data_IF_537114625204
#
_entry.id   IF_537114625204
#
_cell.length_a   1.000
_cell.length_b   1.000
_cell.length_c   1.000
_cell.angle_alpha   90.00
_cell.angle_beta   90.00
_cell.angle_gamma   90.00
#
_symmetry.space_group_name_H-M   'P 1'
#
loop_
_entity.id
_entity.type
_entity.pdbx_description
1 polymer ?
#
# COMPACT_ATOMS: atom_id res chain seq x y z
N UNK A 1 6.38 -17.91 -2.91
CA UNK A 1 5.82 -17.77 -1.71
C UNK A 1 4.77 -16.48 -1.92
N UNK A 2 3.36 -16.53 -0.90
CA UNK A 2 2.81 -14.79 -1.70
C UNK A 2 3.42 -14.09 -1.38
N UNK A 3 3.06 -12.98 -2.24
CA UNK A 3 3.59 -11.81 -1.95
C UNK A 3 3.37 -11.05 -0.92
N UNK A 4 4.50 -10.26 -0.20
CA UNK A 4 3.35 -9.52 0.90
C UNK A 4 3.05 -8.08 0.69
N UNK A 5 1.76 -7.72 0.82
CA UNK A 5 1.06 -6.65 0.77
C UNK A 5 1.46 -5.31 1.32
N UNK A 6 1.48 -4.27 0.21
CA UNK A 6 1.92 -2.98 0.22
C UNK A 6 0.55 -2.31 0.37
N UNK A 7 -0.33 -1.38 1.09
CA UNK A 7 -1.10 -1.16 1.66
C UNK A 7 -0.91 0.49 1.46
N UNK A 8 -0.88 1.05 0.00
CA UNK A 8 -0.65 2.52 -0.38
C UNK A 8 -1.51 3.13 -0.04
N UNK A 9 -2.01 4.00 0.83
CA UNK A 9 -2.28 5.39 1.19
C UNK A 9 -2.33 6.52 0.38
N UNK A 10 -3.29 7.02 -0.14
CA UNK A 10 -2.95 8.08 -1.22
C UNK A 10 -4.39 8.93 -1.16
N UNK A 11 -4.18 10.48 -0.71
CA UNK A 11 -5.73 10.96 -0.64
C UNK A 11 -5.26 12.44 0.25
N UNK A 12 -6.18 13.36 -0.36
CA UNK A 12 -5.77 14.69 0.12
C UNK A 12 -5.58 14.81 1.65
N UNK A 13 -6.26 14.05 2.07
CA UNK A 13 -6.04 14.13 3.50
C UNK A 13 -4.83 14.01 4.46
N UNK A 14 -3.89 14.52 5.25
CA UNK A 14 -2.62 14.24 5.95
C UNK A 14 -3.31 12.94 6.93
N UNK A 15 -2.33 12.08 7.31
CA UNK A 15 -2.63 10.84 8.08
C UNK A 15 -1.05 11.39 9.04
N UNK A 16 -1.62 11.24 11.02
CA UNK A 16 -0.64 10.99 11.38
C UNK A 16 -0.24 9.19 11.84
N UNK A 17 0.33 8.58 11.42
CA UNK A 17 0.45 6.99 11.13
C UNK A 17 1.09 6.89 12.97
N UNK A 18 1.73 7.75 13.43
CA UNK A 18 1.86 6.87 14.70
C UNK A 18 0.87 6.85 15.58
N UNK A 19 -0.82 7.89 15.50
CA UNK A 19 -1.47 7.87 15.93
C UNK A 19 -2.30 6.43 15.52
N UNK A 20 -1.98 5.82 14.25
CA UNK A 20 -2.63 4.69 13.80
C UNK A 20 -2.11 3.41 14.23
N UNK A 21 -1.25 3.57 15.10
CA UNK A 21 -0.12 2.19 15.09
C UNK A 21 -1.10 1.04 16.30
N UNK A 22 -1.85 1.11 16.76
CA UNK A 22 -2.98 -0.02 17.39
C UNK A 22 -3.77 -0.55 16.75
N UNK A 23 -4.29 0.49 15.65
CA UNK A 23 -5.39 -0.01 14.92
C UNK A 23 -4.68 -0.69 13.89
N UNK A 24 -3.90 -0.40 13.24
CA UNK A 24 -2.85 -1.61 12.63
C UNK A 24 -2.55 -2.63 12.69
N UNK A 25 -1.99 -2.69 14.02
CA UNK A 25 -1.88 -3.75 14.83
C UNK A 25 -2.43 -5.04 14.56
N UNK A 26 -4.24 -4.43 14.71
CA UNK A 26 -4.96 -6.01 14.91
C UNK A 26 -5.36 -6.18 13.36
N UNK A 27 -4.70 -5.77 12.01
CA UNK A 27 -4.37 -6.43 11.20
C UNK A 27 -2.92 -6.82 10.38
N UNK A 28 -2.22 -7.11 11.62
CA UNK A 28 -0.86 -7.04 11.75
C UNK A 28 0.33 -6.66 10.96
N UNK A 29 -0.36 -5.13 10.08
CA UNK A 29 0.31 -4.64 9.54
C UNK A 29 1.46 -3.58 10.12
N UNK A 30 2.60 -3.81 9.63
CA UNK A 30 3.78 -3.14 9.67
C UNK A 30 3.80 -2.05 9.25
N UNK A 31 4.31 -0.53 9.78
CA UNK A 31 4.81 0.61 9.58
C UNK A 31 6.16 0.68 9.00
N UNK A 32 6.87 1.03 8.09
CA UNK A 32 8.46 1.08 7.78
C UNK A 32 9.12 1.82 8.44
N UNK A 33 10.09 1.38 9.07
CA UNK A 33 11.34 2.11 10.10
C UNK A 33 11.47 3.27 8.41
N UNK A 34 11.36 4.67 8.29
CA UNK A 34 11.65 5.72 7.81
C UNK A 34 11.24 6.72 8.62
N UNK A 35 12.11 7.92 8.77
CA UNK A 35 11.54 9.08 8.78
C UNK A 35 10.66 10.04 8.26
N UNK A 36 10.05 10.89 9.41
CA UNK A 36 8.86 11.55 8.28
C UNK A 36 9.17 12.34 7.51
N UNK A 37 10.30 13.25 7.40
CA UNK A 37 11.00 13.45 6.14
C UNK A 37 11.35 12.72 4.87
N UNK A 38 11.35 11.52 4.94
CA UNK A 38 11.25 10.92 4.10
C UNK A 38 10.01 10.66 3.05
N UNK A 39 9.25 10.26 3.97
CA UNK A 39 7.90 9.86 3.52
C UNK A 39 7.38 11.59 2.81
N UNK A 40 7.58 12.84 3.05
CA UNK A 40 7.28 14.13 2.40
C UNK A 40 8.06 14.11 1.23
N UNK A 41 9.61 13.29 1.34
CA UNK A 41 10.11 13.97 0.23
C UNK A 41 9.98 12.36 -0.87
N UNK A 42 9.43 11.68 -0.94
CA UNK A 42 9.13 10.86 -1.47
C UNK A 42 7.84 11.42 -2.38
N UNK A 43 7.35 12.03 -1.66
CA UNK A 43 5.38 12.29 -2.18
C UNK A 43 6.39 13.65 -3.34
N UNK A 44 6.96 14.70 -3.17
CA UNK A 44 8.17 15.39 -4.09
C UNK A 44 8.76 14.79 -5.08
N UNK A 45 9.34 13.80 -4.64
CA UNK A 45 10.01 12.79 -5.36
C UNK A 45 9.55 13.05 -6.91
N UNK A 46 8.60 11.91 -6.47
CA UNK A 46 7.29 11.30 -7.87
C UNK A 46 6.86 12.23 -8.47
N UNK A 47 6.52 13.61 -7.96
CA UNK A 47 5.42 14.71 -8.74
C UNK A 47 6.60 15.44 -9.06
N UNK A 48 7.90 15.28 -8.99
CA UNK A 48 9.00 16.17 -9.59
C UNK A 48 8.77 17.56 -9.11
N UNK A 49 8.10 18.00 -7.95
CA UNK A 49 7.62 18.78 -7.01
C UNK A 49 9.07 19.59 -6.79
N UNK A 50 10.23 19.42 -6.55
CA UNK A 50 11.52 19.92 -5.29
C UNK A 50 11.68 21.55 -5.96
N UNK A 51 11.53 21.96 -7.38
CA UNK A 51 11.60 23.39 -7.57
C UNK A 51 10.44 24.12 -6.59
N UNK A 52 8.59 23.62 -6.53
CA UNK A 52 7.84 24.20 -6.24
C UNK A 52 7.94 24.08 -4.94
N UNK A 53 8.68 23.26 -4.30
CA UNK A 53 9.30 23.14 -2.64
C UNK A 53 10.20 23.60 -2.50
N UNK A 54 10.79 24.55 -3.11
CA UNK A 54 12.41 25.18 -3.07
C UNK A 54 13.98 24.27 -2.54
N UNK A 55 13.33 23.35 -2.96
CA UNK A 55 14.35 22.35 -2.92
C UNK A 55 15.21 21.99 -4.16
N UNK A 56 16.53 21.25 -3.94
CA UNK A 56 17.33 20.81 -4.83
C UNK A 56 16.71 19.43 -5.76
N UNK A 57 17.02 18.89 -6.40
CA UNK A 57 16.71 17.52 -6.96
C UNK A 57 17.03 15.97 -6.05
N UNK A 58 18.25 16.78 -5.67
CA UNK A 58 19.32 15.75 -5.08
C UNK A 58 19.31 15.75 -3.26
N UNK A 59 18.20 16.78 -3.12
CA UNK A 59 17.42 16.43 -1.42
C UNK A 59 15.88 15.68 -1.02
N UNK A 60 15.57 15.14 -2.61
CA UNK A 60 14.68 14.56 -2.59
C UNK A 60 14.67 13.08 -3.52
N UNK A 61 15.88 13.13 -4.11
CA UNK A 61 16.17 12.08 -5.04
C UNK A 61 16.32 10.98 -4.31
N UNK A 62 15.51 9.65 -5.07
CA UNK A 62 15.46 8.61 -3.82
C UNK A 62 15.16 7.92 -2.81
N UNK A 63 14.06 9.26 -2.22
CA UNK A 63 13.25 8.95 -0.89
C UNK A 63 12.14 8.03 -1.05
N UNK A 64 11.86 7.91 -1.96
CA UNK A 64 10.16 6.72 -2.38
C UNK A 64 11.10 5.08 -2.67
N UNK A 65 12.49 5.41 -3.30
CA UNK A 65 12.96 4.43 -2.93
C UNK A 65 13.79 3.58 -1.64
N UNK A 66 14.23 4.75 -0.46
CA UNK A 66 14.21 4.65 0.55
C UNK A 66 13.43 4.36 1.31
N UNK A 67 11.87 4.57 0.89
CA UNK A 67 10.79 4.31 1.48
C UNK A 67 10.47 2.54 1.11
N UNK A 68 10.70 1.85 0.35
CA UNK A 68 10.12 0.79 -0.48
C UNK A 68 10.61 0.02 0.13
N UNK A 69 12.63 0.06 0.47
CA UNK A 69 13.25 -0.53 1.02
C UNK A 69 13.21 -0.79 1.97
N UNK A 70 12.95 -0.02 2.93
CA UNK A 70 12.30 0.05 4.72
C UNK A 70 11.41 -0.43 4.39
N UNK A 71 10.46 -0.56 4.01
CA UNK A 71 8.89 -1.14 4.06
C UNK A 71 9.40 -2.92 3.24
N UNK A 72 10.02 -2.87 2.67
CA UNK A 72 10.87 -4.62 2.10
C UNK A 72 11.81 -5.04 3.24
N UNK A 73 12.13 -4.19 4.21
CA UNK A 73 12.97 -5.05 5.51
C UNK A 73 12.23 -5.02 6.75
N UNK A 74 10.83 -4.49 6.62
CA UNK A 74 10.08 -5.08 7.74
C UNK A 74 9.78 -6.68 8.01
N UNK A 75 9.73 -6.95 6.56
CA UNK A 75 9.52 -8.88 6.79
C UNK A 75 7.95 -9.29 6.87
N UNK A 76 7.01 -8.03 7.06
CA UNK A 76 5.41 -8.38 7.07
C UNK A 76 4.79 -7.59 5.94
N UNK A 77 3.93 -7.85 6.13
CA UNK A 77 2.46 -6.68 5.39
C UNK A 77 2.64 -5.21 5.93
N UNK A 78 2.61 -4.10 4.66
CA UNK A 78 2.84 -2.81 5.12
C UNK A 78 2.08 -1.62 4.74
N UNK A 79 1.72 -0.92 5.89
CA UNK A 79 1.16 0.34 5.47
C UNK A 79 2.19 1.71 5.39
N UNK A 80 1.69 2.07 4.09
CA UNK A 80 2.69 3.27 3.84
C UNK A 80 1.50 4.31 3.35
N UNK A 81 1.65 5.49 3.76
CA UNK A 81 1.08 6.73 3.36
C UNK A 81 1.98 8.14 2.67
N UNK A 82 1.55 7.99 1.37
CA UNK A 82 2.10 9.51 0.73
C UNK A 82 1.16 10.26 0.29
N UNK A 83 0.04 10.91 1.10
CA UNK A 83 -1.17 11.96 0.24
C UNK A 83 -0.68 12.61 -1.04
N UNK A 84 0.46 13.03 -0.64
CA UNK A 84 0.92 13.66 -2.20
C UNK A 84 0.59 13.67 -3.58
N UNK A 85 0.66 11.91 -3.25
CA UNK A 85 0.48 11.37 -4.76
C UNK A 85 -0.67 10.76 -5.20
N UNK A 86 -1.88 11.87 -4.35
CA UNK A 86 -3.10 11.74 -5.15
C UNK A 86 -3.04 12.45 -6.29
N UNK A 87 -2.12 13.64 -6.50
CA UNK A 87 -2.04 14.57 -7.63
C UNK A 87 -1.31 14.11 -8.42
N UNK A 88 -0.31 12.79 -8.44
CA UNK A 88 0.33 12.20 -9.38
C UNK A 88 -0.20 12.02 -10.63
N UNK A 89 0.37 12.51 -12.15
CA UNK A 89 -0.50 11.67 -13.10
C UNK A 89 0.04 9.90 -13.28
N UNK A 90 -0.04 9.70 -14.38
CA UNK A 90 0.20 8.49 -15.13
C UNK A 90 1.89 7.82 -15.00
N UNK A 91 2.67 9.03 -15.45
CA UNK A 91 3.67 8.41 -15.69
C UNK A 91 4.83 8.52 -14.60
N UNK A 92 3.82 9.08 -13.69
CA UNK A 92 4.70 9.26 -11.83
C UNK A 92 4.17 8.11 -11.15
N UNK A 93 2.71 7.76 -11.23
CA UNK A 93 1.83 7.01 -10.57
C UNK A 93 2.64 5.65 -11.30
N UNK A 94 2.90 5.37 -12.42
CA UNK A 94 4.33 4.31 -12.89
C UNK A 94 4.82 4.07 -12.36
N UNK A 95 6.15 5.58 -12.40
CA UNK A 95 7.42 5.18 -11.82
C UNK A 95 7.28 5.06 -10.31
N UNK A 96 6.29 4.95 -9.43
CA UNK A 96 6.14 5.01 -7.99
C UNK A 96 5.96 4.09 -7.48
N UNK A 97 5.19 2.85 -8.90
CA UNK A 97 4.82 1.46 -8.48
C UNK A 97 6.11 0.72 -8.91
N UNK A 98 6.65 0.89 -10.20
CA UNK A 98 8.26 0.23 -10.39
C UNK A 98 9.18 -0.05 -9.00
N UNK A 99 9.30 0.89 -8.22
CA UNK A 99 10.19 0.86 -6.90
C UNK A 99 8.93 -0.11 -5.43
N UNK A 100 8.02 -0.46 -6.24
CA UNK A 100 7.35 -1.59 -5.31
C UNK A 100 7.45 -3.11 -5.75
N UNK A 101 8.20 -3.39 -6.47
CA UNK A 101 8.49 -4.68 -6.87
C UNK A 101 8.88 -5.63 -5.60
N UNK A 102 7.91 -6.93 -5.92
CA UNK A 102 7.84 -7.71 -4.69
C UNK A 102 6.98 -7.89 -4.12
N UNK A 103 5.82 -6.81 -3.83
CA UNK A 103 4.58 -6.30 -3.39
C UNK A 103 3.57 -7.07 -3.90
N UNK A 104 2.88 -7.22 -3.08
CA UNK A 104 1.40 -6.95 -3.80
C UNK A 104 0.88 -5.50 -3.40
N UNK A 105 0.81 -4.25 -4.20
CA UNK A 105 0.07 -3.31 -3.84
C UNK A 105 -1.02 -3.32 -3.68
N UNK A 106 -2.21 -2.61 -2.70
CA UNK A 106 -3.35 -2.22 -2.35
C UNK A 106 -3.29 -1.17 -2.63
N UNK A 107 -4.24 -0.31 -3.11
CA UNK A 107 -4.65 1.53 -3.10
C UNK A 107 -5.53 1.43 -2.08
N UNK A 108 -5.01 2.59 -0.97
CA UNK A 108 -6.28 3.08 0.03
C UNK A 108 -6.24 4.65 -0.53
N UNK A 109 -7.43 4.79 -1.02
CA UNK A 109 -7.84 6.01 -1.63
C UNK A 109 -8.82 6.88 -1.03
N UNK A 110 -8.85 7.85 -0.26
CA UNK A 110 -9.37 8.56 0.84
C UNK A 110 -9.59 9.91 0.05
N UNK A 111 -10.71 9.92 -0.87
CA UNK A 111 -10.88 10.67 -1.95
C UNK A 111 -12.78 11.30 -0.97
N UNK A 112 -13.08 10.39 -0.69
CA UNK A 112 -14.83 11.05 -0.13
C UNK A 112 -15.81 10.90 -1.12
N UNK A 113 -15.65 10.33 -2.08
CA UNK A 113 -16.75 10.68 -3.07
C UNK A 113 -16.71 11.93 -3.87
N UNK A 114 -16.23 12.88 -3.18
CA UNK A 114 -16.42 14.19 -3.32
C UNK A 114 -15.41 14.92 -4.59
N UNK A 115 -14.32 13.94 -4.26
CA UNK A 115 -13.02 13.96 -6.17
C UNK A 115 -13.12 12.33 -5.98
N UNK A 116 -13.27 12.65 -7.85
CA UNK A 116 -12.75 11.71 -8.31
C UNK A 116 -11.61 10.70 -7.98
N UNK A 117 -11.52 9.74 -7.68
CA UNK A 117 -10.25 8.61 -7.33
C UNK A 117 -9.08 8.91 -8.43
N UNK A 118 -8.19 9.07 -7.75
CA UNK A 118 -7.16 9.57 -8.96
C UNK A 118 -7.39 8.23 -9.62
N UNK A 119 -7.23 8.40 -11.21
CA UNK A 119 -7.71 7.18 -12.36
C UNK A 119 -6.19 7.21 -13.06
N UNK A 120 -5.13 7.86 -12.44
CA UNK A 120 -3.85 7.28 -12.78
C UNK A 120 -3.47 6.24 -12.28
N UNK A 121 -3.52 6.18 -10.87
CA UNK A 121 -3.09 5.06 -10.04
C UNK A 121 -3.98 3.68 -10.50
N UNK A 122 -5.33 4.06 -10.58
CA UNK A 122 -6.06 3.05 -10.78
C UNK A 122 -6.41 2.33 -12.17
N UNK A 123 -5.90 3.07 -13.21
CA UNK A 123 -5.98 2.72 -13.95
C UNK A 123 -4.23 0.83 -14.30
N UNK A 124 -3.26 1.39 -12.93
CA UNK A 124 -1.89 0.63 -13.50
C UNK A 124 -1.87 -0.37 -12.17
N UNK A 125 -2.97 -0.38 -11.21
CA UNK A 125 -3.54 -1.78 -10.56
C UNK A 125 -4.42 -2.76 -10.83
N UNK A 126 -4.49 -4.13 -10.39
CA UNK A 126 -5.43 -4.83 -11.02
C UNK A 126 -6.46 -4.57 -10.20
N UNK A 127 -7.82 -4.75 -10.69
CA UNK A 127 -8.61 -4.78 -10.32
C UNK A 127 -9.11 -5.62 -8.93
N UNK A 128 -9.92 -5.31 -8.34
CA UNK A 128 -10.22 -5.41 -6.38
C UNK A 128 -8.94 -5.11 -5.98
N UNK A 129 -7.99 -4.43 -6.04
CA UNK A 129 -6.87 -3.50 -5.71
C UNK A 129 -7.17 -2.32 -5.16
N UNK A 130 -7.84 -1.66 -5.25
CA UNK A 130 -8.46 -0.36 -4.79
C UNK A 130 -9.36 -0.43 -3.92
N UNK A 131 -9.52 0.25 -2.42
CA UNK A 131 -10.15 0.62 -1.52
C UNK A 131 -10.88 1.70 -1.78
N UNK A 132 -11.72 2.27 -2.43
CA UNK A 132 -11.62 3.73 -2.26
C UNK A 132 -12.74 4.41 -0.74
N UNK A 133 -12.76 5.24 0.33
CA UNK A 133 -12.76 4.86 1.69
C UNK A 133 -13.71 6.50 1.63
N UNK A 134 -14.50 7.17 2.24
CA UNK A 134 -14.67 8.65 2.78
C UNK A 134 -13.48 9.17 3.34
N UNK A 135 -13.97 10.87 2.86
CA UNK A 135 -12.28 11.83 3.18
C UNK A 135 -13.24 12.12 4.94
N UNK A 136 -11.61 12.75 5.07
CA UNK A 136 -11.58 13.16 6.18
C UNK A 136 -12.06 12.28 7.98
N UNK A 137 -11.66 10.92 7.36
CA UNK A 137 -11.28 9.76 8.83
C UNK A 137 -10.38 10.55 9.55
N UNK A 138 -11.00 10.36 10.98
CA UNK A 138 -9.84 10.11 11.81
C UNK A 138 -8.70 9.53 11.33
N UNK A 139 -7.20 9.31 11.95
CA UNK A 139 -6.53 8.47 11.82
C UNK A 139 -6.95 7.22 12.45
N UNK A 140 -7.83 6.80 13.76
CA UNK A 140 -8.18 5.63 14.17
C UNK A 140 -9.30 5.39 13.39
N UNK A 141 -10.12 5.60 12.22
CA UNK A 141 -10.89 5.50 11.37
C UNK A 141 -10.13 4.27 10.44
N UNK A 142 -9.42 5.59 10.19
CA UNK A 142 -8.20 5.37 8.99
C UNK A 142 -7.95 3.64 9.13
N UNK A 143 -7.18 3.63 10.39
CA UNK A 143 -6.25 2.74 11.19
C UNK A 143 -7.37 1.26 10.74
N UNK A 144 -8.46 1.32 11.46
CA UNK A 144 -9.30 0.33 11.20
C UNK A 144 -9.98 0.01 10.12
N UNK A 145 -9.93 0.89 9.19
CA UNK A 145 -10.42 -0.03 7.62
C UNK A 145 -9.17 -0.57 7.14
N UNK A 146 -8.03 -0.24 7.19
CA UNK A 146 -6.98 -0.43 6.42
C UNK A 146 -6.25 -1.87 7.26
N UNK A 147 -6.70 -1.94 8.61
CA UNK A 147 -6.73 -3.08 9.22
C UNK A 147 -7.90 -4.32 8.30
N UNK A 148 -9.08 -3.84 8.20
CA UNK A 148 -10.16 -4.48 7.60
C UNK A 148 -9.49 -4.89 6.06
N UNK A 149 -9.05 -4.32 5.47
CA UNK A 149 -8.73 -4.47 4.25
C UNK A 149 -7.45 -5.80 4.39
N UNK A 150 -6.79 -5.54 5.20
CA UNK A 150 -5.27 -6.50 5.45
C UNK A 150 -6.13 -7.81 5.74
N UNK A 151 -7.04 -7.53 6.82
CA UNK A 151 -7.84 -8.88 6.85
C UNK A 151 -8.77 -9.71 5.79
N UNK A 152 -9.49 -9.24 4.99
CA UNK A 152 -9.76 -9.43 3.88
C UNK A 152 -8.67 -10.06 2.65
N UNK A 153 -8.10 -9.33 2.63
CA UNK A 153 -7.15 -10.10 1.94
C UNK A 153 -5.90 -11.00 2.39
N UNK A 154 -6.35 -11.30 4.04
CA UNK A 154 -5.48 -12.42 4.20
C UNK A 154 -6.39 -13.99 4.29
N UNK A 155 -7.69 -13.50 4.50
CA UNK A 155 -8.95 -14.53 4.44
C UNK A 155 -8.72 -14.84 2.76
N UNK A 156 -8.41 -13.86 1.74
CA UNK A 156 -8.30 -14.42 0.36
C UNK A 156 -7.22 -15.28 0.14
N UNK A 157 -5.99 -14.97 0.92
CA UNK A 157 -4.78 -15.89 0.60
C UNK A 157 -4.64 -16.94 1.31
N UNK A 158 -6.15 -17.22 2.37
CA UNK A 158 -5.73 -18.68 3.76
C UNK A 158 -6.57 -19.10 2.47
N UNK A 159 -7.59 -18.63 1.91
CA UNK A 159 -8.86 -19.48 1.00
C UNK A 159 -8.17 -20.17 0.01
N UNK A 160 -7.12 -19.42 -0.85
CA UNK A 160 -6.36 -19.87 -1.68
C UNK A 160 -5.66 -20.91 -1.25
N UNK A 161 -4.91 -21.17 0.19
CA UNK A 161 -4.19 -21.91 0.16
C UNK A 161 -4.88 -23.78 0.49
N UNK A 162 -6.38 -23.46 1.47
CA UNK A 162 -7.06 -24.49 1.48
C UNK A 162 -7.47 -25.12 0.66
N UNK A 163 -7.85 -24.30 -0.21
CA UNK A 163 -8.01 -25.03 -1.96
C UNK A 163 -7.17 -25.83 -2.51
N UNK A 164 -5.49 -25.46 -2.56
CA UNK A 164 -4.46 -25.79 -2.95
C UNK A 164 -4.70 -27.05 -2.60
N UNK A 165 -4.19 -26.69 -0.90
CA UNK A 165 -4.28 -28.44 -0.29
C UNK A 165 -5.18 -29.32 -0.52
N UNK A 166 -6.21 -29.01 -0.63
CA UNK A 166 -7.20 -29.88 -0.74
C UNK A 166 -7.34 -30.66 -2.22
N UNK A 167 -6.92 -29.61 -3.22
CA UNK A 167 -6.04 -30.57 -4.46
C UNK A 167 -5.50 -31.56 -4.20
N UNK A 168 -4.36 -31.26 -4.02
CA UNK A 168 -3.06 -32.40 -3.38
C UNK A 168 -3.45 -33.60 -2.79
N UNK A 169 -4.70 -33.51 -1.78
CA UNK A 169 -5.21 -34.41 -0.94
C UNK A 169 -5.96 -35.48 -1.60
N UNK A 170 -6.21 -34.74 -2.13
CA UNK A 170 -7.70 -35.90 -3.46
C UNK A 170 -6.50 -36.43 -4.73
N UNK A 171 -5.33 -35.76 -5.09
CA UNK A 171 -4.29 -36.41 -6.33
C UNK A 171 -3.91 -37.87 -5.71
N UNK A 172 -3.43 -37.15 -4.28
CA UNK A 172 -2.31 -38.32 -3.07
C UNK A 172 -3.59 -39.55 -3.21
N UNK A 173 -4.98 -38.94 -2.62
CA UNK A 173 -5.67 -40.32 -1.91
C UNK A 173 -5.95 -41.04 -3.97
N UNK A 174 -5.96 -40.67 -4.64
CA UNK A 174 -6.19 -41.39 -6.26
C UNK A 174 -5.19 -42.16 -6.66
N UNK A 175 -3.98 -41.62 -5.99
CA UNK A 175 -2.49 -42.32 -6.45
C UNK A 175 -1.98 -43.37 -5.31
N UNK A 176 -3.00 -43.57 -4.34
CA UNK A 176 -3.25 -44.72 -3.69
C UNK A 176 -3.99 -45.08 -3.56
N UNK A 177 -5.38 -45.29 -4.50
CA UNK A 177 -5.85 -46.27 -4.73
C UNK A 177 -5.69 -47.21 -6.53
N UNK A 178 -4.25 -46.55 -6.62
CA UNK A 178 -4.48 -47.52 -7.93
C UNK A 178 -3.11 -48.31 -7.46
#
# INVERSE_FOLDING_TARGET
>A
MAKRLLLLHIGPDPVDVSAMTDGLALGAIAVPDAEAEAFAHAGIEIRRAHKAAGLKRKQVEGAWASVCRRAYRTKADCFVSVPDFFGANHEQAALALDHTVGFKVVLVVTSGFDVEPPAPWMSLVKDGRTHVLPSHLSDEQLAAQVARIALIEEEARLDKRIAKIGKLRKQVNKRLAA
#
